data_IF_065067036260
#
_entry.id   IF_065067036260
#
_cell.length_a   1.000
_cell.length_b   1.000
_cell.length_c   1.000
_cell.angle_alpha   90.00
_cell.angle_beta   90.00
_cell.angle_gamma   90.00
#
_symmetry.space_group_name_H-M   'P 1'
#
loop_
_entity.id
_entity.type
_entity.pdbx_description
1 polymer ?
#
# COMPACT_ATOMS: atom_id res chain seq x y z
N UNK A 1 -10.66 -11.76 26.18
CA UNK A 1 -11.46 -11.05 24.23
C UNK A 1 -11.74 -11.77 23.31
N UNK A 2 -13.20 -11.37 23.28
CA UNK A 2 -14.07 -12.23 21.94
C UNK A 2 -13.38 -11.69 20.95
N UNK A 3 -12.90 -12.79 20.03
CA UNK A 3 -11.88 -12.21 18.93
C UNK A 3 -12.78 -11.48 17.61
N UNK A 4 -14.50 -11.69 18.25
CA UNK A 4 -15.30 -11.22 17.08
C UNK A 4 -15.07 -9.89 17.53
N UNK A 5 -15.02 -8.89 18.51
CA UNK A 5 -15.12 -7.90 19.23
C UNK A 5 -13.81 -6.70 18.55
N UNK A 6 -12.93 -7.63 18.36
CA UNK A 6 -11.39 -6.63 17.77
C UNK A 6 -10.91 -7.19 17.04
N UNK A 7 -11.79 -8.12 15.68
CA UNK A 7 -11.27 -8.42 14.17
C UNK A 7 -11.00 -7.28 13.64
N UNK A 8 -9.54 -7.44 13.22
CA UNK A 8 -9.28 -6.27 12.04
C UNK A 8 -8.47 -7.51 10.76
N UNK A 9 -8.73 -6.62 9.82
CA UNK A 9 -8.56 -7.36 8.46
C UNK A 9 -6.73 -6.90 8.48
N UNK A 10 -6.08 -6.08 9.15
CA UNK A 10 -5.12 -5.77 8.62
C UNK A 10 -4.74 -4.10 7.84
N UNK A 11 -5.87 -3.56 7.13
CA UNK A 11 -5.92 -2.56 6.06
C UNK A 11 -6.37 -1.10 6.85
N UNK A 12 -5.94 -1.18 8.26
CA UNK A 12 -5.89 0.33 8.92
C UNK A 12 -4.61 0.54 9.24
N UNK A 13 -3.84 1.26 8.38
CA UNK A 13 -2.27 1.61 8.23
C UNK A 13 -2.31 2.69 9.46
N UNK A 14 -1.55 2.68 10.81
CA UNK A 14 -1.55 3.95 11.45
C UNK A 14 -0.41 4.47 11.12
N UNK A 15 0.44 3.47 10.93
CA UNK A 15 2.22 3.70 10.73
C UNK A 15 2.16 2.41 9.35
N UNK A 16 3.15 3.12 8.23
CA UNK A 16 3.26 2.65 7.28
C UNK A 16 5.25 1.79 7.02
N UNK A 17 5.80 2.50 8.00
CA UNK A 17 7.05 2.24 7.98
C UNK A 17 7.10 1.14 9.26
N UNK A 18 6.88 0.37 10.29
CA UNK A 18 6.93 -0.02 11.50
C UNK A 18 6.29 -1.31 11.31
N UNK A 19 6.55 -2.84 11.48
CA UNK A 19 5.83 -3.66 11.98
C UNK A 19 5.32 -3.55 13.25
N UNK A 20 3.72 -3.92 13.14
CA UNK A 20 2.97 -4.26 14.12
C UNK A 20 3.70 -5.13 15.19
N UNK A 21 3.83 -4.32 16.52
CA UNK A 21 4.47 -5.17 17.78
C UNK A 21 3.74 -5.94 18.52
N UNK A 22 2.47 -5.83 18.26
CA UNK A 22 1.36 -6.75 18.82
C UNK A 22 1.70 -8.68 18.29
N UNK A 23 1.84 -8.72 17.21
CA UNK A 23 3.35 -10.15 17.14
C UNK A 23 4.29 -10.56 17.02
N UNK A 24 4.84 -9.38 17.99
CA UNK A 24 6.62 -9.75 18.58
C UNK A 24 5.97 -10.61 19.72
N UNK A 25 7.21 -11.58 20.42
CA UNK A 25 7.54 -12.25 21.31
C UNK A 25 7.47 -11.22 22.15
N UNK A 26 7.95 -9.92 22.29
CA UNK A 26 7.89 -9.31 23.19
C UNK A 26 7.29 -7.62 22.62
N UNK A 27 6.35 -7.43 22.55
CA UNK A 27 5.70 -6.22 22.34
C UNK A 27 6.17 -4.71 22.62
N UNK A 28 6.98 -4.65 23.98
CA UNK A 28 7.55 -3.94 25.00
C UNK A 28 9.13 -3.33 24.16
N UNK A 29 9.53 -4.23 23.80
CA UNK A 29 10.84 -4.56 22.74
C UNK A 29 10.87 -4.15 21.49
N UNK A 30 11.14 -2.41 20.94
CA UNK A 30 10.99 -2.00 19.81
C UNK A 30 11.75 -3.17 18.58
N UNK A 31 12.81 -3.55 19.41
CA UNK A 31 13.75 -4.05 18.18
C UNK A 31 13.41 -5.81 18.18
N UNK A 32 12.16 -6.07 18.76
CA UNK A 32 12.53 -7.60 19.03
C UNK A 32 11.51 -7.87 17.83
N UNK A 33 10.27 -6.91 16.96
CA UNK A 33 9.08 -6.55 15.99
C UNK A 33 10.68 -6.81 14.60
N UNK A 34 11.48 -6.23 14.78
CA UNK A 34 12.15 -5.91 13.83
C UNK A 34 13.13 -7.36 13.70
N UNK A 35 13.70 -7.41 13.93
CA UNK A 35 15.04 -9.32 14.28
C UNK A 35 13.91 -10.18 13.77
N UNK A 36 12.61 -10.28 14.42
CA UNK A 36 11.74 -11.55 14.11
C UNK A 36 11.33 -11.18 13.10
N UNK A 37 10.60 -10.19 12.39
CA UNK A 37 10.24 -10.51 11.43
C UNK A 37 11.27 -10.40 9.50
N UNK A 38 12.77 -9.79 10.68
CA UNK A 38 13.62 -10.17 9.80
C UNK A 38 13.84 -11.82 9.55
N UNK A 39 14.20 -12.76 10.47
CA UNK A 39 14.36 -13.96 11.00
C UNK A 39 13.22 -14.92 10.23
N UNK A 40 12.02 -14.37 10.35
CA UNK A 40 10.73 -15.20 9.75
C UNK A 40 11.16 -14.94 8.28
N UNK A 41 11.73 -13.69 7.42
CA UNK A 41 11.35 -13.64 6.14
C UNK A 41 12.97 -14.82 5.56
N UNK A 42 13.93 -14.56 6.51
CA UNK A 42 14.85 -15.52 6.16
C UNK A 42 14.60 -16.84 6.08
N UNK A 43 14.07 -17.50 7.06
CA UNK A 43 13.34 -18.36 7.38
C UNK A 43 12.46 -19.51 5.74
N UNK A 44 11.74 -17.99 5.20
CA UNK A 44 11.36 -18.31 3.95
C UNK A 44 12.28 -18.26 2.57
N UNK A 45 13.11 -17.49 2.57
CA UNK A 45 14.05 -17.76 1.75
C UNK A 45 15.01 -19.10 1.88
N UNK A 46 15.64 -19.63 2.96
CA UNK A 46 15.93 -20.37 2.97
C UNK A 46 14.96 -22.29 2.84
N UNK A 47 13.85 -21.88 2.39
CA UNK A 47 12.79 -22.50 2.06
C UNK A 47 12.61 -22.75 0.31
N UNK A 48 13.31 -21.42 -0.45
CA UNK A 48 12.96 -21.22 -0.98
C UNK A 48 11.37 -20.92 -1.79
N UNK A 49 11.23 -19.85 -1.31
CA UNK A 49 9.81 -19.13 -0.53
C UNK A 49 10.49 -17.80 -0.56
N UNK A 50 9.35 -17.16 -1.73
CA UNK A 50 9.54 -15.53 -1.77
C UNK A 50 8.51 -15.37 -0.99
N UNK A 51 8.82 -13.63 -0.28
CA UNK A 51 7.92 -13.52 0.30
C UNK A 51 7.67 -11.98 -0.34
N UNK A 52 5.97 -11.61 -0.12
CA UNK A 52 5.27 -10.38 -0.46
C UNK A 52 4.91 -9.42 -0.02
N UNK A 53 5.08 -8.42 0.52
CA UNK A 53 4.50 -7.62 1.46
C UNK A 53 3.23 -6.85 0.75
N UNK A 54 2.40 -7.18 1.24
CA UNK A 54 0.69 -6.65 1.01
C UNK A 54 0.75 -5.10 1.91
N UNK A 55 0.94 -3.86 1.10
CA UNK A 55 0.86 -2.46 1.15
C UNK A 55 0.19 -1.36 1.58
N UNK A 56 -0.22 -0.97 1.84
CA UNK A 56 -1.95 0.17 1.89
C UNK A 56 -1.10 1.58 2.21
N UNK A 57 -0.80 2.20 0.57
CA UNK A 57 -0.32 3.64 0.69
C UNK A 57 -1.31 4.44 0.61
N UNK A 58 -2.92 4.07 0.31
CA UNK A 58 -4.10 4.30 -0.13
C UNK A 58 -4.78 5.24 0.51
N UNK A 59 -4.98 4.80 1.78
CA UNK A 59 -5.43 5.66 3.15
C UNK A 59 -4.49 5.33 4.61
N UNK A 60 -5.10 5.56 5.56
CA UNK A 60 -4.69 6.01 6.85
C UNK A 60 -6.10 5.79 7.72
N UNK A 61 -5.90 5.09 9.02
CA UNK A 61 -6.86 4.77 9.80
C UNK A 61 -7.42 5.97 10.44
N UNK A 62 -6.86 7.12 10.69
CA UNK A 62 -7.66 8.26 11.33
C UNK A 62 -6.66 9.61 10.54
N UNK A 63 -7.28 10.34 9.62
CA UNK A 63 -6.78 11.26 8.88
C UNK A 63 -6.34 12.57 9.83
N UNK A 64 -7.10 12.32 10.71
CA UNK A 64 -6.82 13.45 11.72
C UNK A 64 -6.01 13.55 12.84
N UNK A 65 -5.75 12.38 13.40
CA UNK A 65 -4.52 12.12 14.10
C UNK A 65 -3.40 11.70 13.44
N UNK A 66 -3.08 11.78 12.28
CA UNK A 66 -1.99 11.71 11.70
C UNK A 66 -0.79 12.62 11.54
N UNK A 67 0.28 11.84 11.41
CA UNK A 67 1.32 12.97 12.08
C UNK A 67 1.67 14.07 10.79
N UNK A 68 1.73 13.67 9.62
CA UNK A 68 1.74 14.61 8.72
C UNK A 68 0.65 15.42 8.21
N UNK A 69 -0.36 14.64 8.81
CA UNK A 69 -2.08 16.02 8.77
C UNK A 69 -1.68 17.45 9.83
N UNK A 70 -0.70 17.04 11.09
CA UNK A 70 -0.29 17.83 12.01
C UNK A 70 0.45 18.68 11.57
N UNK A 71 1.48 18.10 11.09
CA UNK A 71 2.71 19.15 10.66
C UNK A 71 2.62 20.17 9.05
N UNK A 72 1.72 19.56 8.50
CA UNK A 72 1.31 20.02 7.19
C UNK A 72 -0.11 19.80 6.73
N UNK A 73 -1.24 20.37 7.26
CA UNK A 73 -2.36 20.52 7.26
C UNK A 73 -2.78 20.56 5.77
N UNK A 74 -3.80 19.32 5.37
CA UNK A 74 -4.34 19.43 3.57
C UNK A 74 -2.91 19.61 2.43
N UNK A 75 -1.83 18.84 2.92
CA UNK A 75 -1.02 18.17 2.21
C UNK A 75 -1.03 17.13 2.03
N UNK A 76 -1.09 15.71 2.87
CA UNK A 76 -1.04 14.61 3.26
C UNK A 76 -2.25 13.96 1.98
N UNK A 77 -3.34 14.11 2.57
CA UNK A 77 -4.68 13.71 2.02
C UNK A 77 -4.80 14.50 0.66
N UNK A 78 -6.05 13.89 -0.06
CA UNK A 78 -6.47 14.37 -1.06
C UNK A 78 -7.48 15.38 -0.77
N UNK A 79 -7.41 16.44 -1.57
CA UNK A 79 -9.25 17.01 -1.36
C UNK A 79 -9.44 17.55 -2.42
N UNK A 80 -10.75 17.31 -2.30
CA UNK A 80 -11.57 17.67 -3.35
C UNK A 80 -11.70 19.47 -3.30
N UNK A 81 -12.38 20.37 -4.60
CA UNK A 81 -12.52 21.65 -4.79
C UNK A 81 -13.20 22.21 -3.87
N UNK A 82 -13.97 22.01 -2.47
CA UNK A 82 -14.67 22.66 -1.30
C UNK A 82 -13.19 22.27 -0.22
N UNK A 83 -12.30 21.87 -0.30
CA UNK A 83 -10.99 21.54 0.53
C UNK A 83 -11.42 20.35 1.53
N UNK A 84 -12.71 19.46 1.04
CA UNK A 84 -12.83 18.55 1.93
C UNK A 84 -11.51 17.34 1.53
N UNK A 85 -11.72 16.10 2.84
CA UNK A 85 -11.27 15.05 2.02
C UNK A 85 -11.90 14.45 1.16
N UNK A 86 -10.98 13.70 -0.03
CA UNK A 86 -11.79 12.56 -0.39
C UNK A 86 -12.15 11.43 0.33
N UNK A 87 -12.92 10.41 -0.51
CA UNK A 87 -12.94 9.01 0.50
C UNK A 87 -13.11 8.13 -0.56
N UNK A 88 -12.63 7.87 -1.76
CA UNK A 88 -12.48 6.94 -2.62
C UNK A 88 -11.92 5.60 -2.16
N UNK A 89 -11.56 5.49 -0.99
CA UNK A 89 -10.83 4.04 -0.51
C UNK A 89 -12.43 3.73 0.54
N UNK A 90 -13.40 4.64 0.35
CA UNK A 90 -14.40 4.49 1.54
C UNK A 90 -13.72 4.28 2.65
N UNK A 91 -12.86 4.32 3.08
CA UNK A 91 -12.04 4.25 4.65
C UNK A 91 -11.74 5.82 5.08
N UNK A 92 -12.28 7.23 4.72
CA UNK A 92 -12.48 8.21 5.49
C UNK A 92 -11.61 9.02 4.81
N UNK A 93 -10.46 8.76 4.01
CA UNK A 93 -9.52 9.96 3.21
C UNK A 93 -8.98 8.82 2.16
N UNK A 94 -8.22 9.58 1.36
CA UNK A 94 -7.32 9.01 0.43
C UNK A 94 -6.51 9.96 0.37
N UNK A 95 -4.83 9.13 0.27
CA UNK A 95 -3.54 9.61 0.34
C UNK A 95 -3.46 10.66 -0.94
N UNK A 96 -2.88 11.85 -1.25
CA UNK A 96 -2.46 12.17 -2.25
C UNK A 96 -0.80 11.91 -2.63
N UNK A 97 -0.88 10.61 -3.49
CA UNK A 97 0.29 10.02 -3.95
C UNK A 97 1.13 11.08 -5.17
N UNK A 98 0.15 12.12 -5.11
CA UNK A 98 0.41 12.83 -6.73
C UNK A 98 2.00 13.72 -5.93
N UNK A 99 1.18 13.87 -4.69
CA UNK A 99 2.29 15.56 -4.38
C UNK A 99 3.71 14.95 -4.13
N UNK A 100 4.12 15.75 -4.26
CA UNK A 100 6.00 15.58 -4.19
C UNK A 100 6.52 15.29 -3.21
N UNK A 101 6.04 15.62 -1.87
CA UNK A 101 6.81 15.01 -0.70
C UNK A 101 5.93 13.45 -0.27
N UNK A 102 4.96 13.18 -0.41
CA UNK A 102 3.55 12.30 -0.19
C UNK A 102 4.68 11.20 -1.54
N UNK A 103 4.58 11.81 -2.72
CA UNK A 103 5.42 10.41 -3.20
C UNK A 103 6.95 9.72 -2.52
N UNK A 104 7.47 10.87 -2.41
CA UNK A 104 8.84 10.91 -1.74
C UNK A 104 9.14 10.04 -0.72
N UNK A 105 7.97 10.30 0.11
CA UNK A 105 7.42 9.25 1.41
C UNK A 105 7.23 8.02 1.28
N UNK A 106 6.18 7.93 0.64
CA UNK A 106 5.72 6.34 -0.37
C UNK A 106 7.40 5.80 -0.90
N UNK A 107 8.12 5.99 -1.82
CA UNK A 107 9.33 5.85 -2.40
C UNK A 107 10.11 5.25 -1.66
N UNK A 108 10.23 6.03 -0.47
CA UNK A 108 11.42 5.81 0.46
C UNK A 108 11.15 4.62 1.59
N UNK A 109 10.09 4.11 1.85
CA UNK A 109 9.19 3.39 2.82
C UNK A 109 9.13 2.17 1.78
N UNK A 110 8.87 1.85 0.66
CA UNK A 110 9.00 0.68 0.15
C UNK A 110 10.64 0.36 -0.40
N UNK A 111 11.40 1.32 -0.51
CA UNK A 111 12.49 0.29 -0.23
C UNK A 111 13.41 0.44 1.14
N UNK A 112 12.96 0.91 1.95
CA UNK A 112 13.20 0.58 3.35
C UNK A 112 12.85 -0.69 3.62
N UNK A 113 11.65 -1.25 3.49
CA UNK A 113 10.92 -2.44 3.33
C UNK A 113 11.55 -3.48 2.42
N UNK A 114 12.22 -3.58 1.45
CA UNK A 114 13.23 -4.23 0.79
C UNK A 114 14.55 -4.42 1.35
N UNK A 115 15.48 -2.90 1.67
CA UNK A 115 16.58 -3.27 2.31
C UNK A 115 16.72 -3.69 3.71
N UNK A 116 16.02 -3.60 4.43
CA UNK A 116 16.13 -3.63 5.79
C UNK A 116 15.48 -4.91 5.88
N UNK A 117 14.35 -5.47 5.32
CA UNK A 117 14.14 -6.87 5.78
C UNK A 117 14.22 -7.91 4.42
N UNK A 118 14.01 -7.45 3.86
CA UNK A 118 14.34 -8.55 2.25
C UNK A 118 12.97 -8.94 1.59
N UNK A 119 12.37 -7.91 1.27
CA UNK A 119 11.24 -8.83 1.06
C UNK A 119 11.37 -8.39 -0.98
N UNK A 120 10.93 -9.85 -1.56
CA UNK A 120 11.10 -9.74 -3.15
C UNK A 120 9.55 -8.98 -3.36
N UNK A 121 9.04 -8.53 -3.47
CA UNK A 121 7.86 -7.77 -3.83
C UNK A 121 7.01 -6.92 -2.68
N UNK A 122 5.84 -6.91 -3.81
CA UNK A 122 4.85 -5.57 -3.34
C UNK A 122 3.65 -6.14 -3.38
N UNK A 123 2.18 -6.33 -2.68
CA UNK A 123 0.41 -6.52 -3.04
C UNK A 123 0.22 -4.92 -2.59
N UNK A 124 0.04 -3.98 -3.89
CA UNK A 124 -0.65 -2.84 -3.03
C UNK A 124 -2.23 -2.64 -3.13
N UNK A 125 -2.42 -2.86 -2.14
CA UNK A 125 -4.15 -2.54 -2.15
C UNK A 125 -4.84 -1.05 -2.52
N UNK A 126 -5.79 -1.28 -3.19
CA UNK A 126 -6.14 -0.64 -3.77
C UNK A 126 -5.54 0.51 -4.59
N UNK A 127 -4.51 -0.11 -5.17
CA UNK A 127 -3.64 0.52 -6.24
C UNK A 127 -3.99 1.53 -6.75
N UNK A 128 -5.25 1.02 -7.61
CA UNK A 128 -6.18 2.40 -8.54
C UNK A 128 -6.67 3.87 -7.47
N UNK A 129 -6.67 3.63 -6.46
CA UNK A 129 -6.21 5.02 -5.75
C UNK A 129 -4.87 5.56 -5.90
N UNK A 130 -3.91 5.31 -6.40
CA UNK A 130 -2.70 6.09 -6.34
C UNK A 130 -2.41 6.65 -7.40
N UNK A 131 -1.51 7.40 -7.73
CA UNK A 131 -1.52 8.32 -9.46
C UNK A 131 -0.21 7.51 -10.15
N UNK A 132 -0.12 7.34 -10.90
CA UNK A 132 0.40 6.54 -12.43
C UNK A 132 2.06 7.11 -12.01
N UNK A 133 2.08 8.08 -11.72
CA UNK A 133 3.54 9.07 -11.41
C UNK A 133 4.52 8.17 -10.46
N UNK A 134 3.77 8.46 -9.39
CA UNK A 134 4.00 7.64 -8.21
C UNK A 134 4.50 6.44 -8.48
N UNK A 135 3.45 5.56 -9.15
CA UNK A 135 3.85 3.81 -9.45
C UNK A 135 4.67 3.47 -10.47
N UNK A 136 5.05 4.22 -11.24
CA UNK A 136 6.88 4.76 -12.52
C UNK A 136 7.70 4.55 -11.79
N UNK A 137 7.74 5.65 -10.61
CA UNK A 137 9.11 5.98 -9.78
C UNK A 137 9.08 4.85 -9.24
N UNK A 138 8.70 4.05 -8.26
CA UNK A 138 8.57 3.48 -7.65
C UNK A 138 8.91 2.25 -8.20
N UNK A 139 8.50 1.38 -9.60
CA UNK A 139 8.94 0.64 -10.09
C UNK A 139 10.23 0.89 -10.68
N UNK A 140 10.56 1.97 -11.31
CA UNK A 140 11.85 2.61 -11.57
C UNK A 140 13.41 2.65 -10.99
N UNK A 141 12.66 3.01 -9.24
CA UNK A 141 13.52 3.21 -8.53
C UNK A 141 13.82 1.52 -8.09
N UNK A 142 13.18 0.59 -7.87
CA UNK A 142 13.19 -0.87 -7.08
C UNK A 142 13.40 -1.43 -8.20
N UNK A 143 13.15 -1.57 -9.32
CA UNK A 143 13.83 -2.60 -10.46
C UNK A 143 15.61 -2.16 -10.73
N UNK A 144 15.93 -0.90 -10.54
CA UNK A 144 17.14 -0.42 -11.12
C UNK A 144 17.80 -0.93 -9.76
N UNK A 145 17.76 -1.40 -8.46
CA UNK A 145 18.55 -1.99 -7.33
C UNK A 145 18.22 -3.42 -7.43
N UNK A 146 16.96 -4.00 -7.66
CA UNK A 146 16.80 -4.97 -7.38
C UNK A 146 15.49 -5.72 -8.79
N UNK A 147 16.16 -6.32 -9.83
CA UNK A 147 15.16 -6.42 -11.06
C UNK A 147 14.56 -7.34 -10.93
N UNK A 148 14.43 -8.05 -10.10
CA UNK A 148 13.72 -9.08 -10.13
C UNK A 148 12.37 -8.84 -9.11
N UNK A 149 12.01 -7.85 -8.30
CA UNK A 149 11.25 -7.54 -7.55
C UNK A 149 9.75 -7.69 -8.38
N UNK A 150 8.76 -8.23 -7.28
CA UNK A 150 7.83 -8.53 -8.00
C UNK A 150 6.63 -7.17 -7.80
N UNK A 151 5.90 -7.35 -8.33
CA UNK A 151 5.23 -5.27 -8.26
C UNK A 151 3.78 -5.88 -8.75
N UNK A 152 2.53 -5.55 -8.21
CA UNK A 152 1.12 -6.17 -8.51
C UNK A 152 0.20 -5.10 -7.61
N UNK A 153 -0.67 -5.31 -7.84
CA UNK A 153 -1.80 -4.34 -7.10
C UNK A 153 -3.46 -4.89 -7.46
N UNK A 154 -4.05 -4.26 -6.70
CA UNK A 154 -5.38 -4.06 -6.94
C UNK A 154 -5.94 -2.72 -7.39
N UNK A 155 -5.82 -2.80 -9.17
CA UNK A 155 -6.38 -1.38 -9.91
C UNK A 155 -7.61 -1.53 -10.04
N UNK A 156 -8.36 -1.12 -9.22
CA UNK A 156 -9.62 -1.31 -9.41
C UNK A 156 -9.94 0.42 -9.86
N UNK A 157 -10.74 0.90 -10.81
CA UNK A 157 -11.19 2.02 -10.82
C UNK A 157 -12.40 2.49 -10.12
N UNK A 158 -11.71 3.29 -9.51
CA UNK A 158 -12.02 4.88 -8.10
C UNK A 158 -12.41 6.03 -8.31
N UNK A 159 -13.30 6.51 -7.93
CA UNK A 159 -13.62 7.78 -8.24
C UNK A 159 -12.94 8.00 -6.67
N UNK A 160 -11.31 9.13 -6.70
CA UNK A 160 -11.00 10.06 -5.75
C UNK A 160 -10.58 11.33 -5.86
N UNK A 161 -11.28 12.02 -6.80
CA UNK A 161 -11.34 13.36 -7.10
C UNK A 161 -9.75 13.49 -7.73
N UNK A 162 -8.84 12.73 -8.45
CA UNK A 162 -7.95 13.03 -9.43
C UNK A 162 -8.63 12.11 -10.47
N UNK A 163 -8.13 13.11 -11.96
CA UNK A 163 -8.70 12.54 -12.89
C UNK A 163 -8.07 11.18 -13.10
N UNK A 164 -9.10 10.39 -13.66
CA UNK A 164 -9.23 8.91 -13.91
C UNK A 164 -7.85 8.69 -15.23
N UNK A 165 -7.29 9.16 -15.89
CA UNK A 165 -6.36 9.38 -16.54
C UNK A 165 -4.99 9.15 -15.93
N UNK A 166 -4.96 9.60 -14.60
CA UNK A 166 -3.96 9.93 -13.71
C UNK A 166 -3.75 8.81 -12.94
N UNK A 167 -5.04 8.03 -12.41
CA UNK A 167 -4.60 7.00 -11.69
C UNK A 167 -4.39 5.99 -12.19
N UNK A 168 -3.88 5.27 -11.30
CA UNK A 168 -3.27 3.85 -11.47
C UNK A 168 -4.52 2.22 -11.57
N UNK A 169 -4.85 2.33 -11.92
CA UNK A 169 -5.83 1.45 -11.98
C UNK A 169 -5.80 0.60 -13.60
N UNK A 170 -6.37 -0.56 -13.57
CA UNK A 170 -5.79 -1.46 -14.43
C UNK A 170 -6.62 -1.49 -16.16
N UNK A 171 -7.67 -0.43 -16.39
CA UNK A 171 -7.58 0.79 -17.58
C UNK A 171 -6.19 1.30 -17.88
N UNK A 172 -5.54 1.90 -17.12
CA UNK A 172 -4.24 2.64 -17.41
C UNK A 172 -2.80 1.54 -17.21
N UNK A 173 -3.80 0.08 -17.59
CA UNK A 173 -2.47 -0.67 -17.51
C UNK A 173 -0.70 -0.31 -18.56
N UNK A 174 -1.28 0.05 -19.62
CA UNK A 174 -0.14 0.14 -20.61
C UNK A 174 0.73 1.49 -20.06
N UNK A 175 0.35 2.08 -19.52
CA UNK A 175 1.66 2.70 -18.23
C UNK A 175 2.11 2.33 -17.77
N UNK A 176 1.59 1.41 -17.05
CA UNK A 176 2.35 0.84 -15.92
C UNK A 176 2.88 -0.81 -16.57
N UNK A 177 3.83 -1.02 -17.49
CA UNK A 177 4.01 -2.16 -17.84
C UNK A 177 4.94 -3.26 -16.71
N UNK A 178 4.99 -2.96 -15.49
CA UNK A 178 6.13 -3.10 -14.51
C UNK A 178 5.29 -3.51 -13.69
N UNK A 179 3.97 -3.39 -13.49
CA UNK A 179 2.98 -3.86 -12.78
C UNK A 179 1.91 -5.12 -13.33
N UNK A 180 1.60 -6.17 -12.53
CA UNK A 180 0.90 -7.09 -12.25
C UNK A 180 -0.51 -6.10 -11.74
N UNK A 181 -1.85 -6.49 -12.64
CA UNK A 181 -3.08 -6.21 -11.79
C UNK A 181 -4.11 -7.73 -11.40
N UNK A 182 -4.75 -8.16 -10.78
CA UNK A 182 -5.55 -8.52 -9.83
C UNK A 182 -7.18 -8.22 -11.74
N UNK A 183 -7.78 -9.34 -11.94
CA UNK A 183 -8.35 -9.05 -13.25
C UNK A 183 -10.06 -9.67 -12.47
N UNK A 184 -11.06 -8.93 -12.38
CA UNK A 184 -12.01 -8.72 -11.92
C UNK A 184 -12.96 -9.65 -13.38
N UNK A 185 -12.59 -9.36 -14.16
CA UNK A 185 -13.29 -10.26 -15.81
C UNK A 185 -12.97 -11.46 -15.00
N UNK A 186 -12.07 -11.66 -15.30
CA UNK A 186 -11.56 -13.41 -15.04
C UNK A 186 -12.00 -14.01 -13.97
N UNK A 187 -12.29 -13.69 -12.60
CA UNK A 187 -12.72 -13.79 -11.44
C UNK A 187 -14.31 -13.92 -11.26
N UNK A 188 -14.79 -13.04 -12.13
CA UNK A 188 -16.31 -13.09 -12.20
C UNK A 188 -17.26 -13.62 -13.56
N UNK A 189 -15.72 -14.60 -14.96
CA UNK A 189 -16.33 -15.59 -15.33
C UNK A 189 -16.35 -16.96 -15.06
N UNK A 190 -14.96 -17.22 -13.61
CA UNK A 190 -15.20 -17.97 -13.83
C UNK A 190 -16.26 -18.30 -11.79
N UNK A 191 -16.37 -17.51 -11.42
CA UNK A 191 -17.14 -17.15 -10.29
C UNK A 191 -18.34 -16.07 -10.66
N UNK A 192 -19.20 -16.34 -10.75
CA UNK A 192 -19.79 -15.20 -11.14
C UNK A 192 -21.02 -14.46 -9.63
N UNK A 193 -20.63 -13.56 -9.38
CA UNK A 193 -20.86 -12.82 -8.00
C UNK A 193 -21.99 -11.95 -8.34
N UNK A 194 -23.35 -12.60 -8.40
CA UNK A 194 -24.40 -11.88 -7.89
C UNK A 194 -24.79 -10.91 -6.61
N UNK A 195 -24.06 -10.15 -7.42
CA UNK A 195 -24.39 -8.66 -5.97
C UNK A 195 -25.85 -8.46 -5.88
N UNK A 196 -26.55 -9.43 -4.88
CA UNK A 196 -28.11 -9.22 -4.60
C UNK A 196 -28.29 -8.44 -3.61
#
# INVERSE_FOLDING_TARGET
KHPELVYNWGYDPVQYNVPDGSFASNPRDPYARILELQAAITAFHNADISVIMDVVYNHVYDANSYAFEKIVPGYFFRLNDMGYRTNGTFCGNDVASEKAMVRRYIKQSVKQWVSLYGFDGFRFDLMGILDIQTMQQIANELKALYPNIYLYGEGWQMDTGLASERLAHQYNAAQLPDYGFFSDHFRDSLKPVSYT
#
